data_IF_736545771298
#
_entry.id   IF_736545771298
#
_cell.length_a   1.000
_cell.length_b   1.000
_cell.length_c   1.000
_cell.angle_alpha   90.00
_cell.angle_beta   90.00
_cell.angle_gamma   90.00
#
_symmetry.space_group_name_H-M   'P 1'
#
loop_
_entity.id
_entity.type
_entity.pdbx_description
1 polymer ?
#
# COMPACT_ATOMS: atom_id res chain seq x y z
N UNK A 1 -2.47 9.16 -1.73
CA UNK A 1 -3.33 9.24 -2.87
C UNK A 1 -4.51 10.42 -2.92
N UNK A 2 -4.28 11.31 -3.84
CA UNK A 2 -5.43 12.58 -3.71
C UNK A 2 -7.17 11.34 -3.54
N UNK A 3 -8.03 12.04 -3.51
CA UNK A 3 -9.83 11.25 -3.46
C UNK A 3 -9.59 10.88 -4.78
N UNK A 4 -9.28 11.31 -5.82
CA UNK A 4 -9.31 10.93 -6.97
C UNK A 4 -8.59 9.54 -7.40
N UNK A 5 -7.65 9.29 -6.79
CA UNK A 5 -6.54 8.11 -7.20
C UNK A 5 -7.10 6.60 -5.88
N UNK A 6 -7.90 7.58 -5.12
CA UNK A 6 -8.34 6.14 -3.99
C UNK A 6 -9.21 5.32 -4.87
N UNK A 7 -9.73 5.09 -5.74
CA UNK A 7 -11.08 4.26 -5.96
C UNK A 7 -9.86 3.39 -6.82
N UNK A 8 -8.88 3.70 -7.76
CA UNK A 8 -7.86 2.92 -8.27
C UNK A 8 -7.11 1.83 -7.30
N UNK A 9 -6.51 2.81 -6.23
CA UNK A 9 -5.77 2.10 -5.42
C UNK A 9 -6.25 1.16 -4.74
N UNK A 10 -7.75 1.22 -4.11
CA UNK A 10 -8.50 0.38 -3.35
C UNK A 10 -8.83 -1.04 -4.51
N UNK A 11 -8.89 -0.64 -5.59
CA UNK A 11 -9.42 -1.95 -6.49
C UNK A 11 -8.20 -2.57 -6.50
N UNK A 12 -6.70 -1.74 -6.36
CA UNK A 12 -5.73 -2.65 -6.33
C UNK A 12 -5.77 -3.94 -5.08
N UNK A 13 -5.43 -3.15 -4.08
CA UNK A 13 -5.61 -3.76 -2.78
C UNK A 13 -6.73 -4.67 -2.43
N UNK A 14 -7.74 -4.80 -2.63
CA UNK A 14 -9.11 -5.56 -2.95
C UNK A 14 -8.43 -6.80 -3.59
N UNK A 15 -8.18 -6.25 -4.92
CA UNK A 15 -7.52 -7.53 -6.09
C UNK A 15 -6.39 -8.36 -5.24
N UNK A 16 -5.48 -7.50 -4.71
CA UNK A 16 -4.26 -8.52 -4.51
C UNK A 16 -5.12 -9.51 -3.05
N UNK A 17 -5.88 -8.65 -1.87
CA UNK A 17 -6.56 -9.88 -1.12
C UNK A 17 -7.33 -10.65 -1.71
N UNK A 18 -8.02 -10.50 -2.51
CA UNK A 18 -8.93 -11.59 -3.37
C UNK A 18 -8.02 -12.46 -3.72
N UNK A 19 -6.99 -12.68 -4.32
CA UNK A 19 -6.25 -13.04 -4.34
C UNK A 19 -4.95 -14.21 -4.05
N UNK A 20 -5.13 -13.48 -2.40
CA UNK A 20 -4.54 -14.32 -1.26
C UNK A 20 -2.94 -13.97 -1.66
N UNK A 21 -2.20 -12.67 -2.08
CA UNK A 21 -1.11 -11.71 -2.10
C UNK A 21 -1.39 -10.98 -0.89
N UNK A 22 -0.23 -10.70 -0.33
CA UNK A 22 0.48 -9.83 0.49
C UNK A 22 0.26 -8.23 0.06
N UNK A 23 -0.37 -7.74 0.83
CA UNK A 23 -0.93 -6.25 0.69
C UNK A 23 0.19 -5.43 0.02
N UNK A 24 1.23 -5.94 0.82
CA UNK A 24 2.87 -4.66 0.82
C UNK A 24 2.51 -3.25 1.18
N UNK A 25 1.62 -3.04 2.16
CA UNK A 25 1.12 -1.74 2.44
C UNK A 25 2.30 -0.63 3.95
N UNK A 26 3.10 0.37 3.68
CA UNK A 26 3.85 0.39 4.45
C UNK A 26 3.58 1.03 5.16
N UNK A 27 2.01 1.90 6.01
CA UNK A 27 1.47 2.61 6.80
C UNK A 27 1.03 1.49 7.71
N UNK A 28 1.21 0.04 7.26
CA UNK A 28 0.51 -1.07 8.27
C UNK A 28 1.67 -1.35 8.87
N UNK A 29 2.67 -1.72 8.14
CA UNK A 29 4.38 -1.74 9.41
C UNK A 29 4.93 -0.37 10.13
N UNK A 30 4.27 0.78 9.78
CA UNK A 30 4.50 1.82 10.34
C UNK A 30 3.68 2.01 11.61
N UNK A 31 2.27 1.50 11.89
CA UNK A 31 1.25 1.53 12.91
C UNK A 31 1.63 1.40 13.82
N UNK A 32 2.68 0.42 14.37
CA UNK A 32 3.21 -0.06 15.65
C UNK A 32 4.53 0.20 15.64
N UNK A 33 4.97 1.36 14.72
CA UNK A 33 6.20 2.18 15.67
C UNK A 33 5.95 3.68 17.10
N UNK A 34 6.65 3.57 17.85
CA UNK A 34 6.88 5.18 18.19
C UNK A 34 6.70 5.95 17.90
N UNK A 35 7.56 6.19 17.01
CA UNK A 35 7.64 7.36 16.18
C UNK A 35 7.44 7.60 14.35
N UNK A 36 6.33 7.70 14.21
CA UNK A 36 6.01 7.28 12.79
C UNK A 36 7.40 7.63 11.75
N UNK A 37 7.95 8.44 11.81
CA UNK A 37 8.96 8.52 10.73
C UNK A 37 10.44 8.15 10.84
N UNK A 38 10.94 7.33 11.95
CA UNK A 38 11.91 6.57 12.42
C UNK A 38 12.09 5.44 11.35
N UNK A 39 12.93 5.66 10.28
CA UNK A 39 13.02 4.98 9.29
C UNK A 39 14.19 4.06 9.73
N UNK A 40 15.33 3.67 10.73
CA UNK A 40 15.47 2.78 11.11
C UNK A 40 14.46 1.64 11.45
N UNK A 41 13.81 2.12 12.67
CA UNK A 41 12.53 1.09 13.17
C UNK A 41 11.87 0.97 11.92
N UNK A 42 11.43 1.61 11.21
CA UNK A 42 10.19 1.28 9.85
C UNK A 42 11.41 0.18 9.30
N UNK A 43 12.68 0.09 8.95
CA UNK A 43 13.48 -0.57 8.05
C UNK A 43 13.68 -2.13 8.84
N UNK A 44 14.00 -2.22 10.74
CA UNK A 44 13.11 -2.70 10.98
C UNK A 44 12.12 -3.46 11.24
N UNK A 45 11.21 -3.43 11.34
CA UNK A 45 9.80 -3.40 11.04
C UNK A 45 9.59 -4.19 9.56
N UNK A 46 9.96 -3.85 8.51
CA UNK A 46 9.71 -4.22 7.59
C UNK A 46 10.20 -6.10 7.19
N UNK A 47 11.01 -6.10 8.02
CA UNK A 47 12.12 -7.43 7.88
C UNK A 47 11.17 -8.23 9.29
N UNK A 48 10.36 -8.02 10.17
CA UNK A 48 10.15 -8.52 11.48
C UNK A 48 9.05 -9.44 11.25
N UNK A 49 9.17 -10.57 11.12
CA UNK A 49 7.60 -11.35 11.43
C UNK A 49 7.35 -11.79 12.55
N UNK A 50 7.49 -11.05 13.41
CA UNK A 50 6.24 -11.37 14.61
C UNK A 50 5.50 -10.03 14.78
N UNK A 51 5.93 -8.80 14.10
CA UNK A 51 4.66 -8.13 14.03
C UNK A 51 3.67 -8.30 13.00
N UNK A 52 2.27 -8.47 13.98
CA UNK A 52 1.41 -8.71 13.03
C UNK A 52 0.24 -7.83 11.89
N UNK A 53 0.62 -6.53 12.25
CA UNK A 53 0.52 -5.60 10.86
C UNK A 53 1.28 -5.54 9.83
N UNK A 54 2.46 -6.35 9.30
CA UNK A 54 3.27 -6.46 8.77
C UNK A 54 2.87 -7.28 7.17
N UNK A 55 1.98 -6.75 6.24
CA UNK A 55 1.49 -7.02 5.42
C UNK A 55 1.98 -7.22 4.14
N UNK A 56 3.61 -7.24 4.43
CA UNK A 56 4.76 -7.84 3.57
C UNK A 56 5.31 -9.15 3.67
N UNK A 57 4.57 -9.48 4.91
CA UNK A 57 5.08 -11.38 5.60
C UNK A 57 3.53 -11.38 5.92
N UNK A 58 2.93 -11.10 6.17
CA UNK A 58 1.31 -11.92 6.26
C UNK A 58 0.50 -11.26 5.85
N UNK A 59 -0.29 -12.42 4.50
CA UNK A 59 -1.58 -12.19 3.72
C UNK A 59 -2.96 -11.41 4.75
N UNK A 60 -3.38 -11.31 3.63
CA UNK A 60 -4.71 -10.58 4.44
C UNK A 60 -4.88 -9.27 4.78
N UNK A 61 -5.89 -8.89 5.27
CA UNK A 61 -5.62 -7.05 6.46
C UNK A 61 -5.44 -7.37 7.66
N UNK A 62 -4.50 -6.17 8.22
CA UNK A 62 -3.60 -6.04 9.66
C UNK A 62 -5.16 -6.78 9.99
N UNK A 63 -5.16 -6.38 11.64
CA UNK A 63 -5.62 -7.04 13.00
C UNK A 63 -7.15 -6.19 12.72
N UNK A 64 -6.66 -4.73 12.94
CA UNK A 64 -7.63 -3.66 12.63
C UNK A 64 -7.21 -2.50 11.99
N UNK A 65 -8.40 -1.43 12.07
CA UNK A 65 -7.57 -0.33 10.86
C UNK A 65 -6.64 0.58 11.64
N UNK A 66 -6.08 0.66 11.00
CA UNK A 66 -4.57 1.70 11.10
C UNK A 66 -4.93 3.21 11.21
N UNK A 67 -5.88 3.43 11.10
CA UNK A 67 -6.18 4.82 11.17
C UNK A 67 -7.82 5.27 10.96
N UNK A 68 -7.78 6.77 11.04
CA UNK A 68 -8.98 7.13 11.05
C UNK A 68 -9.44 7.68 9.50
N UNK A 69 -10.28 6.76 8.89
CA UNK A 69 -10.48 7.42 7.60
C UNK A 69 -11.38 8.56 7.10
N UNK A 70 -11.43 9.23 6.18
CA UNK A 70 -12.48 10.14 5.87
C UNK A 70 -13.52 9.45 4.90
N UNK A 71 -14.17 9.96 4.57
CA UNK A 71 -15.73 9.15 3.92
C UNK A 71 -15.22 9.15 2.27
N UNK A 72 -14.22 10.00 1.78
CA UNK A 72 -13.69 9.55 0.18
C UNK A 72 -12.83 8.27 0.21
N UNK A 73 -12.08 8.05 1.62
CA UNK A 73 -11.39 6.60 1.91
C UNK A 73 -12.45 5.64 1.80
N UNK A 74 -13.57 5.35 2.55
CA UNK A 74 -14.64 4.46 2.88
C UNK A 74 -15.32 4.40 1.78
N UNK A 75 -15.82 5.72 0.68
CA UNK A 75 -16.03 5.27 -0.46
C UNK A 75 -15.15 4.17 -1.69
N UNK A 76 -14.00 4.71 -1.31
CA UNK A 76 -13.27 4.30 -2.51
C UNK A 76 -13.10 3.03 -2.23
N UNK A 77 -13.46 2.26 -0.61
CA UNK A 77 -13.33 1.26 -0.44
C UNK A 77 -14.51 0.12 -0.58
N UNK A 78 -15.32 0.60 -0.46
CA UNK A 78 -16.66 0.20 -0.72
C UNK A 78 -17.18 -0.05 -2.11
N UNK A 79 -16.83 1.15 -3.09
CA UNK A 79 -16.69 0.94 -4.52
C UNK A 79 -15.46 1.33 -5.36
N UNK A 80 -14.98 -0.03 -5.05
CA UNK A 80 -13.09 0.33 -6.29
C UNK A 80 -13.17 0.10 -7.10
N UNK A 81 -12.81 0.74 -7.91
CA UNK A 81 -12.06 0.73 -9.59
C UNK A 81 -11.66 -0.28 -9.95
N UNK A 82 -12.12 -1.07 -10.75
CA UNK A 82 -11.69 -2.31 -11.13
C UNK A 82 -10.47 -2.30 -12.23
N UNK A 83 -9.69 -2.65 -12.03
CA UNK A 83 -8.29 -2.32 -13.30
C UNK A 83 -7.36 -3.48 -13.81
N UNK A 84 -6.27 -3.48 -14.34
CA UNK A 84 -5.30 -4.27 -14.67
C UNK A 84 -4.02 -4.65 -13.78
N UNK A 85 -4.15 -2.99 -13.16
CA UNK A 85 -3.05 -3.47 -12.40
C UNK A 85 -2.80 -4.06 -11.16
N UNK A 86 -1.78 -4.21 -10.61
CA UNK A 86 -1.34 -5.15 -9.59
C UNK A 86 -0.29 -4.26 -8.39
N UNK A 87 0.22 -3.29 -9.08
CA UNK A 87 1.39 -2.87 -7.98
C UNK A 87 1.15 -0.76 -8.43
N UNK A 88 1.12 -0.20 -7.45
CA UNK A 88 1.34 1.44 -7.76
C UNK A 88 2.31 1.97 -6.98
N UNK A 89 2.75 3.49 -7.34
CA UNK A 89 3.86 4.60 -6.41
C UNK A 89 3.10 5.15 -6.87
N UNK A 90 3.78 6.12 -6.06
CA UNK A 90 3.89 7.79 -5.91
C UNK A 90 4.80 8.17 -6.22
N UNK A 91 5.15 9.47 -6.97
CA UNK A 91 6.56 10.10 -7.47
C UNK A 91 6.57 11.12 -6.64
N UNK A 92 8.02 12.12 -6.58
CA UNK A 92 8.15 13.23 -5.69
C UNK A 92 6.97 14.13 -5.46
N UNK A 93 6.46 14.16 -7.20
CA UNK A 93 5.50 14.94 -7.25
C UNK A 93 3.68 14.51 -7.19
N UNK A 94 3.57 13.55 -6.28
CA UNK A 94 2.55 12.89 -5.55
C UNK A 94 2.05 12.10 -6.96
N UNK A 95 2.44 12.18 -8.09
CA UNK A 95 1.95 11.49 -9.16
C UNK A 95 1.39 9.84 -9.34
N UNK A 96 0.51 9.49 -9.33
CA UNK A 96 0.36 7.99 -9.22
C UNK A 96 0.61 7.31 -10.44
N UNK A 97 1.18 6.25 -10.23
CA UNK A 97 1.87 5.33 -11.54
C UNK A 97 1.84 3.87 -10.91
N UNK A 98 0.08 3.51 -12.12
CA UNK A 98 0.21 1.91 -11.66
C UNK A 98 0.84 0.86 -12.67
N UNK A 99 0.84 0.02 -12.12
CA UNK A 99 1.66 -0.99 -13.03
C UNK A 99 1.19 -2.72 -12.90
N UNK A 100 0.59 -3.42 -14.42
CA UNK A 100 0.46 -4.52 -14.46
C UNK A 100 1.58 -5.40 -13.77
N UNK A 101 2.65 -5.63 -13.79
CA UNK A 101 3.27 -6.24 -13.33
C UNK A 101 4.61 -5.88 -12.56
N UNK A 102 5.47 -6.59 -11.93
CA UNK A 102 6.78 -6.56 -11.28
C UNK A 102 7.71 -5.60 -12.25
N UNK A 103 8.02 -5.95 -13.34
CA UNK A 103 8.65 -5.51 -14.26
C UNK A 103 8.50 -4.06 -14.24
N UNK A 104 7.02 -3.66 -14.69
CA UNK A 104 6.31 -2.54 -14.80
C UNK A 104 7.05 -1.27 -13.59
N UNK A 105 6.75 -1.76 -12.73
CA UNK A 105 6.37 -1.56 -11.49
C UNK A 105 8.09 -1.02 -11.14
N UNK A 106 9.06 -2.20 -11.37
CA UNK A 106 10.56 -1.72 -11.21
C UNK A 106 11.29 -0.38 -12.19
N UNK A 107 10.51 -0.40 -13.45
CA UNK A 107 10.35 0.55 -14.29
C UNK A 107 9.68 2.02 -14.35
N UNK A 108 8.88 2.07 -13.52
CA UNK A 108 8.36 2.75 -12.51
C UNK A 108 9.24 3.42 -11.91
N UNK A 109 9.33 2.74 -10.75
CA UNK A 109 10.58 3.09 -9.43
C UNK A 109 12.13 3.47 -10.82
N UNK A 110 13.24 2.92 -10.82
CA UNK A 110 14.01 3.65 -11.80
C UNK A 110 13.51 5.05 -12.61
N UNK A 111 12.58 4.81 -13.41
CA UNK A 111 11.72 6.10 -13.91
C UNK A 111 11.65 7.81 -13.22
N UNK A 112 10.95 7.09 -11.82
CA UNK A 112 10.48 8.52 -11.27
C UNK A 112 11.50 7.74 -10.14
N UNK A 113 12.38 7.84 -9.50
CA UNK A 113 13.18 7.58 -8.75
C UNK A 113 12.74 7.28 -7.30
N UNK A 114 11.80 6.34 -7.34
CA UNK A 114 11.25 5.79 -5.99
C UNK A 114 12.13 4.57 -5.83
N UNK A 115 12.53 4.81 -4.44
CA UNK A 115 12.77 3.47 -3.69
C UNK A 115 12.91 3.29 -2.61
#
# INVERSE_FOLDING_TARGET
PTPSQRPLVAGILWKRLDNGWNLGVDATSRYTLEQWNDRRAFLAKLRDPTDPYNTRLRPGLPPTPIGNPGITALEAAIAPQDSEFWYYLHDGDQQLHPARNVREHEANRRRYGVY
#
